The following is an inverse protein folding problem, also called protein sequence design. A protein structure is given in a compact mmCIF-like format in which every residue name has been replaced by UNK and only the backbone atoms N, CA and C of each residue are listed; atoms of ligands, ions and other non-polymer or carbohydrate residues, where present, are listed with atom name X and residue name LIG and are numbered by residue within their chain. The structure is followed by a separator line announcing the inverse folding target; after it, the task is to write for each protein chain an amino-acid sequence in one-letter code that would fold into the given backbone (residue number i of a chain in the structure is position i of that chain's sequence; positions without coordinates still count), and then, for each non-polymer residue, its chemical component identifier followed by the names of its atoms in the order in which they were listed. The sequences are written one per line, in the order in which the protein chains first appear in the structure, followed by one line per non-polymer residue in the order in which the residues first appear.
data_IF_129884970158
#
_entry.id   IF_129884970158
#
_cell.length_a   1.000
_cell.length_b   1.000
_cell.length_c   1.000
_cell.angle_alpha   90.00
_cell.angle_beta   90.00
_cell.angle_gamma   90.00
#
_symmetry.space_group_name_H-M   'P 1'
#
loop_
_entity.id
_entity.type
_entity.pdbx_description
1 polymer ?
#
# COMPACT_ATOMS: atom_id res chain seq x y z
N UNK A 1 3.51 19.24 49.86
CA UNK A 1 2.59 19.49 48.78
C UNK A 1 3.86 19.49 47.76
N UNK A 2 4.05 18.16 46.98
CA UNK A 2 5.04 17.91 45.71
C UNK A 2 4.96 16.34 45.26
N UNK A 3 4.43 15.79 45.92
CA UNK A 3 4.26 14.29 44.85
C UNK A 3 3.11 14.46 43.89
N UNK A 4 1.64 15.53 43.56
CA UNK A 4 0.93 15.54 43.17
C UNK A 4 1.12 16.08 41.82
N UNK A 5 2.63 17.03 41.75
CA UNK A 5 2.75 17.71 40.55
C UNK A 5 3.46 16.50 39.65
N UNK A 6 4.12 15.40 40.08
CA UNK A 6 4.82 14.75 39.59
C UNK A 6 4.14 13.59 38.74
N UNK A 7 2.83 13.37 39.27
CA UNK A 7 2.51 12.66 38.17
C UNK A 7 1.63 12.96 37.60
N UNK A 8 1.41 14.64 37.14
CA UNK A 8 0.69 14.81 36.37
C UNK A 8 1.42 15.12 35.32
N UNK A 9 2.83 15.25 35.22
CA UNK A 9 4.01 15.35 34.29
C UNK A 9 3.81 13.99 33.70
N UNK A 10 4.07 13.07 34.45
CA UNK A 10 4.17 11.44 33.53
C UNK A 10 2.73 10.99 32.44
N UNK A 11 1.30 11.88 33.00
CA UNK A 11 0.56 11.46 31.94
C UNK A 11 0.06 12.75 31.45
N UNK A 12 0.80 13.62 31.11
CA UNK A 12 0.81 14.83 29.53
C UNK A 12 1.68 14.69 28.94
N UNK A 13 1.86 13.09 28.67
CA UNK A 13 2.87 12.81 27.10
C UNK A 13 1.68 12.64 26.10
N UNK A 14 1.57 14.04 24.96
CA UNK A 14 0.84 14.05 24.63
C UNK A 14 1.00 13.04 23.39
N UNK A 15 0.45 12.57 22.75
CA UNK A 15 0.57 11.45 21.76
C UNK A 15 1.21 12.62 20.67
N UNK A 16 2.64 12.32 20.35
CA UNK A 16 3.14 13.11 19.62
C UNK A 16 2.80 11.36 18.55
N UNK A 17 1.89 12.28 17.41
CA UNK A 17 1.23 11.09 16.43
C UNK A 17 2.74 10.45 16.04
N UNK A 18 3.10 9.43 15.37
CA UNK A 18 4.28 8.65 15.20
C UNK A 18 4.79 9.75 13.88
N UNK A 19 5.24 10.40 14.03
CA UNK A 19 6.01 11.39 12.69
C UNK A 19 6.75 10.18 11.73
N UNK A 20 5.82 8.96 11.57
CA UNK A 20 6.22 8.57 10.18
C UNK A 20 4.95 9.02 9.19
N UNK A 21 5.73 8.56 7.63
CA UNK A 21 4.49 8.61 6.57
C UNK A 21 3.42 7.72 7.27
N UNK A 22 2.28 8.39 6.64
CA UNK A 22 1.04 7.41 6.98
C UNK A 22 0.71 6.38 5.95
N UNK A 23 0.00 5.59 6.41
CA UNK A 23 -0.12 4.19 5.31
C UNK A 23 -0.99 4.45 4.61
N UNK A 24 -1.52 5.48 3.78
CA UNK A 24 -1.78 5.91 2.39
C UNK A 24 -0.79 6.36 1.78
N UNK A 25 0.22 7.52 2.63
CA UNK A 25 1.21 7.65 2.28
C UNK A 25 2.38 6.90 1.40
N UNK A 26 2.49 5.73 2.27
CA UNK A 26 3.32 4.73 2.32
C UNK A 26 2.78 4.00 1.03
N UNK A 27 1.37 3.22 0.67
CA UNK A 27 0.71 2.99 -0.32
C UNK A 27 1.20 3.89 -1.93
N UNK A 28 0.96 4.98 -1.95
CA UNK A 28 1.00 5.89 -2.73
C UNK A 28 2.72 5.76 -3.09
N UNK A 29 3.66 6.23 -2.10
CA UNK A 29 5.18 5.57 -2.50
C UNK A 29 5.14 3.95 -2.88
N UNK A 30 4.59 3.23 -2.60
CA UNK A 30 5.10 2.05 -2.78
C UNK A 30 4.35 1.73 -4.46
N UNK A 31 3.33 1.90 -4.59
CA UNK A 31 2.87 1.89 -5.84
C UNK A 31 3.30 2.96 -7.37
N UNK A 32 4.11 3.96 -6.80
CA UNK A 32 4.77 4.64 -7.91
C UNK A 32 5.78 3.47 -8.15
N UNK A 33 6.48 3.29 -6.76
CA UNK A 33 8.00 2.18 -7.08
C UNK A 33 7.32 0.92 -7.94
N UNK A 34 6.14 0.26 -7.56
CA UNK A 34 5.61 -1.04 -8.63
C UNK A 34 5.82 -0.57 -10.08
N UNK A 35 4.98 1.01 -10.35
CA UNK A 35 4.80 1.51 -11.79
C UNK A 35 6.30 1.48 -12.17
N UNK A 36 7.13 2.39 -11.92
CA UNK A 36 8.78 2.22 -12.45
C UNK A 36 8.97 0.65 -12.58
N UNK A 37 8.99 -0.33 -11.73
CA UNK A 37 9.01 -1.81 -11.77
C UNK A 37 8.73 -2.11 -13.02
N UNK A 38 7.42 -1.98 -13.08
CA UNK A 38 6.58 -2.87 -14.00
C UNK A 38 7.13 -2.19 -15.29
N UNK A 39 7.82 -1.04 -15.73
CA UNK A 39 8.14 -0.38 -17.14
C UNK A 39 9.22 -1.62 -17.38
N UNK A 40 9.80 -2.03 -16.73
CA UNK A 40 11.27 -3.54 -16.86
C UNK A 40 10.50 -4.05 -17.75
N UNK A 41 9.37 -4.81 -17.23
CA UNK A 41 8.79 -5.73 -18.30
C UNK A 41 8.83 -5.64 -19.40
N UNK A 42 8.99 -6.94 -19.75
CA UNK A 42 8.82 -6.82 -21.97
C UNK A 42 7.35 -6.71 -22.46
N UNK A 43 7.35 -6.77 -23.26
CA UNK A 43 6.10 -6.04 -23.98
C UNK A 43 4.74 -7.19 -23.96
N UNK A 44 4.91 -8.84 -23.33
CA UNK A 44 4.10 -9.57 -23.39
C UNK A 44 3.77 -9.10 -22.21
N UNK A 45 3.28 -8.07 -21.25
CA UNK A 45 3.21 -7.59 -20.23
C UNK A 45 2.03 -6.19 -20.40
N UNK A 46 2.13 -5.87 -21.67
CA UNK A 46 1.47 -4.40 -21.42
C UNK A 46 0.26 -4.66 -21.09
N UNK A 47 -0.49 -5.44 -20.65
CA UNK A 47 -1.71 -5.73 -20.13
C UNK A 47 -1.85 -5.24 -18.96
N UNK A 48 -0.67 -5.63 -18.10
CA UNK A 48 -0.39 -6.00 -17.08
C UNK A 48 0.10 -4.50 -16.36
N UNK A 49 0.99 -3.93 -17.10
CA UNK A 49 1.78 -2.42 -16.98
C UNK A 49 0.77 -1.81 -16.87
N UNK A 50 -0.38 -2.14 -17.70
CA UNK A 50 -1.82 -1.02 -18.05
C UNK A 50 -2.38 -1.08 -16.43
N UNK A 51 -3.25 -2.14 -16.61
CA UNK A 51 -3.43 -2.57 -15.14
C UNK A 51 -3.09 -1.74 -13.55
N UNK A 52 -1.50 -2.28 -13.55
CA UNK A 52 -0.64 -1.25 -12.52
C UNK A 52 -0.82 -0.20 -12.31
N UNK A 53 -0.72 0.80 -13.84
CA UNK A 53 -0.60 2.28 -13.32
C UNK A 53 -2.23 2.40 -13.13
N UNK A 54 -3.03 1.76 -13.59
CA UNK A 54 -4.87 2.38 -13.37
C UNK A 54 -4.62 2.17 -11.77
N UNK A 55 -4.35 0.85 -10.94
CA UNK A 55 -4.39 0.64 -9.72
C UNK A 55 -3.49 2.11 -8.53
N UNK A 56 -2.52 1.95 -9.50
CA UNK A 56 -1.78 3.72 -8.46
C UNK A 56 -2.44 4.88 -8.90
N UNK A 57 -3.38 4.94 -9.76
CA UNK A 57 -4.17 6.16 -10.24
C UNK A 57 -5.05 5.88 -8.95
N UNK A 58 -5.63 4.63 -9.01
CA UNK A 58 -6.47 4.50 -7.81
C UNK A 58 -6.18 4.83 -6.43
N UNK A 59 -5.31 4.16 -6.02
CA UNK A 59 -4.20 4.93 -4.88
C UNK A 59 -4.30 5.68 -4.65
N UNK A 60 -4.03 6.72 -5.22
CA UNK A 60 -3.68 8.25 -5.16
C UNK A 60 -4.82 9.06 -5.08
N UNK A 61 -6.19 8.27 -4.85
CA UNK A 61 -7.35 8.46 -4.43
C UNK A 61 -8.19 8.10 -3.36
N UNK A 62 -7.15 7.55 -2.53
CA UNK A 62 -7.45 6.65 -1.10
C UNK A 62 -7.13 8.08 -0.32
N UNK A 63 -8.21 8.58 0.44
CA UNK A 63 -8.05 9.65 1.58
C UNK A 63 -7.71 8.70 2.87
N UNK A 64 -7.15 8.87 3.52
CA UNK A 64 -6.53 9.07 5.83
C UNK A 64 -8.54 9.07 6.00
N UNK A 65 -8.02 7.08 6.64
CA UNK A 65 -9.72 7.17 7.66
C UNK A 65 -8.17 6.72 8.99
N UNK A 66 -9.01 7.31 10.02
CA UNK A 66 -8.89 6.66 11.44
C UNK A 66 -10.16 5.47 11.51
N UNK A 67 -10.64 4.95 10.78
CA UNK A 67 -11.31 3.69 11.06
C UNK A 67 -10.34 2.19 11.32
N UNK A 68 -10.07 1.39 12.43
CA UNK A 68 -9.29 0.50 12.13
C UNK A 68 -9.50 -0.52 10.95
N UNK A 69 -10.37 -0.83 10.80
CA UNK A 69 -10.98 -1.42 9.61
C UNK A 69 -10.24 -1.13 8.15
N UNK A 70 -10.38 0.44 7.92
CA UNK A 70 -9.31 0.71 6.86
C UNK A 70 -7.98 0.64 6.89
N UNK A 71 -7.29 1.11 7.96
CA UNK A 71 -6.08 0.51 8.25
C UNK A 71 -5.63 -0.68 8.41
N UNK A 72 -6.49 -1.56 8.75
CA UNK A 72 -5.88 -2.89 8.10
C UNK A 72 -5.93 -3.25 6.66
N UNK A 73 -7.16 -3.07 5.82
CA UNK A 73 -6.94 -3.00 4.78
C UNK A 73 -6.35 -1.89 3.79
N UNK A 74 -5.46 -1.24 4.23
CA UNK A 74 -4.48 -0.18 4.08
C UNK A 74 -3.00 -1.15 4.05
N UNK A 75 -2.55 -2.14 5.91
CA UNK A 75 -1.47 -2.92 5.62
C UNK A 75 -1.72 -4.13 4.49
N UNK A 76 -3.16 -4.47 4.35
CA UNK A 76 -2.94 -5.81 3.39
C UNK A 76 -3.07 -5.33 1.83
N UNK A 77 -3.04 -3.83 1.66
CA UNK A 77 -2.92 -3.41 0.11
C UNK A 77 -1.36 -3.05 0.61
N UNK A 78 -0.73 -2.73 1.63
CA UNK A 78 0.55 -2.56 1.15
C UNK A 78 1.62 -4.18 0.78
N UNK A 79 1.06 -5.34 1.54
CA UNK A 79 1.28 -6.27 1.61
C UNK A 79 1.01 -7.12 -0.11
N UNK A 80 0.20 -6.55 -0.22
CA UNK A 80 -0.36 -6.76 -2.03
C UNK A 80 0.67 -6.47 -3.14
N UNK A 81 0.69 -5.24 -2.59
CA UNK A 81 2.01 -4.09 -3.51
C UNK A 81 3.06 -4.79 -3.36
N UNK A 82 3.54 -5.84 -2.09
CA UNK A 82 4.79 -6.40 -2.20
C UNK A 82 4.78 -7.46 -3.16
N UNK A 83 3.69 -8.21 -2.98
CA UNK A 83 3.62 -9.76 -3.53
C UNK A 83 3.20 -9.19 -5.57
N UNK A 84 2.45 -8.15 -6.00
CA UNK A 84 2.97 -7.83 -7.19
C UNK A 84 4.40 -7.63 -8.17
N UNK A 85 5.21 -6.71 -6.77
CA UNK A 85 6.35 -6.67 -6.99
C UNK A 85 7.41 -7.80 -7.28
N UNK A 86 7.08 -8.57 -6.58
CA UNK A 86 7.58 -10.14 -6.07
C UNK A 86 7.27 -10.56 -7.51
N UNK A 87 6.02 -10.58 -8.19
CA UNK A 87 5.73 -11.19 -8.92
C UNK A 87 6.48 -10.37 -10.50
N UNK A 88 6.44 -9.25 -10.25
CA UNK A 88 7.26 -8.70 -11.93
C UNK A 88 8.87 -8.84 -11.52
N UNK A 89 9.32 -8.91 -10.62
CA UNK A 89 10.52 -9.47 -10.55
C UNK A 89 10.93 -11.09 -11.52
N UNK A 90 10.24 -11.80 -11.01
CA UNK A 90 10.18 -13.39 -11.15
C UNK A 90 9.72 -13.16 -12.58
N UNK A 91 8.88 -12.31 -13.32
CA UNK A 91 8.99 -12.31 -14.92
C UNK A 91 9.87 -11.87 -15.36
N UNK A 92 10.68 -10.50 -15.00
CA UNK A 92 11.70 -10.04 -15.28
C UNK A 92 12.92 -11.07 -15.44
N UNK A 93 13.07 -11.67 -14.60
CA UNK A 93 14.06 -12.98 -14.20
C UNK A 93 13.38 -14.49 -15.27
N UNK A 94 12.47 -14.16 -16.35
CA UNK A 94 12.16 -15.24 -16.88
C UNK A 94 11.34 -16.05 -16.23
N UNK A 95 11.38 -16.42 -14.71
CA UNK A 95 10.84 -16.90 -14.24
C UNK A 95 8.96 -17.12 -13.65
N UNK A 96 8.71 -15.67 -13.74
CA UNK A 96 6.96 -15.93 -13.72
C UNK A 96 6.06 -15.96 -15.23
N UNK A 97 4.76 -16.25 -15.20
CA UNK A 97 4.06 -15.74 -16.36
C UNK A 97 3.30 -14.67 -16.10
N UNK A 98 2.88 -14.06 -17.32
CA UNK A 98 1.87 -13.15 -17.01
C UNK A 98 0.65 -13.65 -16.38
N UNK A 99 -0.21 -14.65 -16.32
CA UNK A 99 -1.04 -15.39 -15.48
C UNK A 99 -0.63 -15.24 -13.77
N UNK A 100 0.32 -15.27 -13.77
CA UNK A 100 1.07 -15.16 -12.09
C UNK A 100 0.94 -14.12 -12.04
N UNK A 101 1.46 -12.53 -12.37
CA UNK A 101 1.59 -11.64 -12.31
C UNK A 101 0.28 -11.47 -12.17
N UNK A 102 -0.50 -11.38 -13.36
CA UNK A 102 -2.15 -11.06 -13.58
C UNK A 102 -3.10 -11.45 -12.18
N UNK A 103 -2.55 -12.23 -11.57
CA UNK A 103 -3.39 -13.47 -10.65
C UNK A 103 -3.19 -12.31 -9.23
N UNK A 104 -2.10 -11.87 -8.71
CA UNK A 104 -1.64 -10.58 -7.51
C UNK A 104 -2.43 -9.74 -7.99
N UNK A 105 -2.43 -9.19 -9.24
CA UNK A 105 -2.61 -7.83 -9.64
C UNK A 105 -4.18 -7.96 -8.77
N UNK A 106 -4.85 -8.80 -9.65
CA UNK A 106 -6.75 -9.20 -9.60
C UNK A 106 -6.49 -9.18 -7.93
N UNK A 107 -5.16 -9.75 -7.16
CA UNK A 107 -6.06 -9.63 -5.68
C UNK A 107 -5.61 -8.19 -5.21
N UNK A 108 -4.45 -7.26 -5.31
CA UNK A 108 -4.41 -6.27 -4.76
C UNK A 108 -5.59 -5.13 -5.20
N UNK A 109 -6.41 -5.54 -6.67
CA UNK A 109 -7.44 -4.46 -7.13
C UNK A 109 -8.52 -5.07 -6.23
N UNK A 110 -9.08 -6.10 -5.34
CA UNK A 110 -9.93 -6.69 -4.53
C UNK A 110 -10.19 -6.13 -3.56
N UNK A 111 -8.60 -5.69 -2.78
CA UNK A 111 -8.51 -5.09 -1.57
C UNK A 111 -8.55 -3.45 -2.06
N UNK A 112 -8.41 -2.98 -2.76
CA UNK A 112 -8.37 -1.59 -3.03
C UNK A 112 -9.63 -1.21 -3.50
N UNK A 113 -10.38 -1.79 -3.96
CA UNK A 113 -12.02 -1.72 -3.98
C UNK A 113 -12.62 -2.22 -2.53
N UNK A 114 -12.32 -2.95 -1.74
CA UNK A 114 -13.17 -2.87 -0.19
C UNK A 114 -12.53 -1.80 0.51
N UNK A 115 -10.94 -0.86 -0.02
CA UNK A 115 -11.10 0.18 0.89
C UNK A 115 -11.81 1.24 0.21
N UNK A 116 -11.82 1.56 -0.53
CA UNK A 116 -12.32 2.16 -1.65
C UNK A 116 -14.42 2.43 -0.84
N UNK A 117 -14.47 1.16 -0.77
CA UNK A 117 -15.97 1.13 -0.26
C UNK A 117 -16.48 1.57 1.10
N UNK A 118 -15.10 1.90 2.03
CA UNK A 118 -15.38 1.94 3.27
C UNK A 118 -15.12 3.51 3.28
N UNK A 119 -15.84 4.28 2.61
CA UNK A 119 -15.86 5.82 2.81
C UNK A 119 -15.82 6.94 3.71
#
# INVERSE_FOLDING_TARGET
MALANIIKSIFSKKEEKPSGPSLVEEINRHMSLLVDKSRNLNDSFESEKSEIAAIAKEAASIEESSEILAAKLEQDILGRVTAVSSACELAIAGKATGETVKREINSLKAKMGQRSALK
#
